data_IF_732065081129
#
_entry.id   IF_732065081129
#
_cell.length_a   1.000
_cell.length_b   1.000
_cell.length_c   1.000
_cell.angle_alpha   90.00
_cell.angle_beta   90.00
_cell.angle_gamma   90.00
#
_symmetry.space_group_name_H-M   'P 1'
#
loop_
_entity.id
_entity.type
_entity.pdbx_description
1 polymer ?
#
# COMPACT_ATOMS: atom_id res chain seq x y z
N UNK A 1 9.20 25.46 -25.36
CA UNK A 1 9.83 24.14 -25.26
C UNK A 1 9.21 24.02 -23.52
N UNK A 2 8.19 23.20 -22.92
CA UNK A 2 8.00 22.63 -21.70
C UNK A 2 9.14 21.91 -20.98
N UNK A 3 9.87 22.45 -20.42
CA UNK A 3 10.94 21.59 -19.39
C UNK A 3 10.12 20.23 -18.72
N UNK A 4 10.44 19.18 -19.40
CA UNK A 4 10.03 17.88 -18.79
C UNK A 4 10.74 17.77 -17.49
N UNK A 5 10.13 18.19 -16.48
CA UNK A 5 10.67 17.98 -15.20
C UNK A 5 10.76 16.82 -14.86
N UNK A 6 12.01 16.12 -15.04
CA UNK A 6 12.81 14.93 -14.58
C UNK A 6 11.91 14.15 -13.21
N UNK A 7 11.15 13.69 -13.76
CA UNK A 7 10.58 12.93 -12.49
C UNK A 7 11.70 12.02 -11.54
N UNK A 8 11.69 11.78 -10.37
CA UNK A 8 13.20 11.32 -9.69
C UNK A 8 12.72 9.95 -10.64
N UNK A 9 13.98 9.11 -10.24
CA UNK A 9 13.57 7.95 -11.12
C UNK A 9 13.07 6.67 -9.95
N UNK A 10 13.11 7.02 -8.69
CA UNK A 10 12.44 6.41 -7.56
C UNK A 10 10.70 6.69 -7.75
N UNK A 11 10.41 7.41 -8.12
CA UNK A 11 8.73 7.64 -8.30
C UNK A 11 8.34 6.97 -9.89
N UNK A 12 9.26 6.87 -10.66
CA UNK A 12 8.67 5.44 -11.84
C UNK A 12 9.11 4.27 -12.02
N UNK A 13 10.11 4.07 -10.73
CA UNK A 13 10.07 2.66 -10.02
C UNK A 13 8.96 2.33 -8.72
N UNK A 14 8.37 3.28 -8.07
CA UNK A 14 7.16 3.31 -7.29
C UNK A 14 5.80 2.97 -7.79
N UNK A 15 5.61 4.11 -9.29
CA UNK A 15 4.80 3.76 -10.60
C UNK A 15 4.33 2.29 -10.99
N UNK A 16 5.92 1.86 -11.51
CA UNK A 16 5.82 0.27 -12.12
C UNK A 16 5.94 -0.35 -11.02
N UNK A 17 6.50 -0.79 -9.84
CA UNK A 17 5.83 -1.86 -8.82
C UNK A 17 4.17 -1.73 -8.24
N UNK A 18 3.51 -0.26 -8.03
CA UNK A 18 2.23 -0.26 -7.70
C UNK A 18 1.76 -1.21 -9.00
N UNK A 19 2.08 -0.66 -10.21
CA UNK A 19 1.35 -1.31 -11.28
C UNK A 19 1.59 -2.58 -11.72
N UNK A 20 2.62 -3.81 -11.12
CA UNK A 20 2.96 -4.92 -11.10
C UNK A 20 2.54 -5.25 -9.95
N UNK A 21 1.87 -5.31 -8.89
CA UNK A 21 1.49 -5.91 -7.28
C UNK A 21 0.36 -5.46 -7.22
N UNK A 22 -0.68 -4.33 -7.80
CA UNK A 22 -1.64 -4.55 -7.40
C UNK A 22 -3.12 -4.56 -8.63
N UNK A 23 -3.98 -4.47 -8.32
CA UNK A 23 -4.99 -4.96 -9.52
C UNK A 23 -5.21 -3.82 -10.61
N UNK A 24 -5.82 -3.63 -11.72
CA UNK A 24 -5.77 -2.80 -12.31
C UNK A 24 -6.59 -1.23 -11.95
N UNK A 25 -6.53 -0.33 -11.76
CA UNK A 25 -7.60 0.87 -11.38
C UNK A 25 -6.39 1.58 -10.14
N UNK A 26 -5.65 1.22 -9.63
CA UNK A 26 -5.04 1.99 -8.84
C UNK A 26 -3.73 2.80 -8.95
N UNK A 27 -4.06 4.09 -8.83
CA UNK A 27 -2.71 5.24 -9.28
C UNK A 27 -1.96 5.44 -7.76
N UNK A 28 -0.83 6.00 -7.74
CA UNK A 28 -0.37 6.32 -7.00
C UNK A 28 0.52 7.58 -7.32
N UNK A 29 0.30 8.93 -6.83
CA UNK A 29 0.63 10.60 -7.34
C UNK A 29 1.07 11.15 -6.19
N UNK A 30 2.00 12.06 -6.48
CA UNK A 30 1.98 13.24 -4.97
C UNK A 30 0.63 13.85 -4.71
N UNK A 31 0.78 14.01 -3.23
CA UNK A 31 -0.61 14.72 -2.55
C UNK A 31 0.01 16.43 -2.09
N UNK A 32 -0.68 16.94 -1.67
CA UNK A 32 -0.55 18.14 -1.21
C UNK A 32 0.49 18.00 -0.10
N UNK A 33 1.52 19.00 0.24
CA UNK A 33 2.32 18.94 1.28
C UNK A 33 3.26 18.01 1.24
N UNK A 34 3.94 17.52 0.15
CA UNK A 34 4.53 16.17 0.59
C UNK A 34 3.88 14.97 0.98
N UNK A 35 2.73 14.96 1.07
CA UNK A 35 1.88 13.77 0.95
C UNK A 35 1.90 12.71 -0.24
N UNK A 36 2.05 11.26 0.73
CA UNK A 36 1.83 9.92 -0.70
C UNK A 36 0.23 9.80 -0.77
N UNK A 37 -0.38 10.13 -2.19
CA UNK A 37 -2.40 9.94 -2.36
C UNK A 37 -2.01 8.80 -3.43
N UNK A 38 -2.77 8.20 -3.33
CA UNK A 38 -3.36 6.80 -3.72
C UNK A 38 -4.85 7.22 -4.36
N UNK A 39 -4.83 6.70 -5.87
CA UNK A 39 -6.38 7.10 -6.23
C UNK A 39 -6.88 5.60 -7.05
N UNK A 40 -8.25 5.20 -6.73
CA UNK A 40 -8.20 4.26 -6.62
C UNK A 40 -9.59 4.24 -8.34
N UNK A 41 -9.58 3.66 -9.43
CA UNK A 41 -10.58 3.75 -10.27
C UNK A 41 -11.46 3.23 -10.10
N UNK A 42 -12.65 2.99 -9.23
CA UNK A 42 -13.16 1.55 -9.25
C UNK A 42 -13.86 1.36 -10.47
N UNK A 43 -14.23 2.28 -11.57
CA UNK A 43 -14.97 2.77 -12.48
C UNK A 43 -14.65 4.09 -12.87
N UNK A 44 -15.19 4.49 -14.79
CA UNK A 44 -14.80 5.40 -15.65
C UNK A 44 -15.18 6.40 -14.81
N UNK A 45 -16.61 6.50 -13.69
CA UNK A 45 -16.80 7.62 -13.05
C UNK A 45 -16.67 7.65 -11.56
N UNK A 46 -16.02 6.77 -11.16
CA UNK A 46 -16.24 6.53 -9.21
C UNK A 46 -14.02 6.73 -9.37
N UNK A 47 -13.97 7.76 -8.83
CA UNK A 47 -12.67 8.39 -8.35
C UNK A 47 -12.57 8.17 -6.80
N UNK A 48 -11.64 6.87 -5.96
CA UNK A 48 -11.72 7.48 -5.02
C UNK A 48 -10.68 7.72 -4.70
N UNK A 49 -9.58 9.14 -4.29
CA UNK A 49 -8.77 10.14 -3.63
C UNK A 49 -8.28 9.42 -2.04
N UNK A 50 -7.04 8.84 -1.76
CA UNK A 50 -7.07 8.81 -0.29
C UNK A 50 -5.30 9.24 -0.27
N UNK A 51 -5.64 10.19 0.76
CA UNK A 51 -4.27 10.09 1.13
C UNK A 51 -3.75 9.33 2.25
N UNK A 52 -2.43 8.98 2.33
CA UNK A 52 -1.74 8.08 3.04
C UNK A 52 -0.84 8.55 4.07
N UNK A 53 -0.79 8.08 5.08
CA UNK A 53 0.56 8.63 6.06
C UNK A 53 1.81 8.28 5.79
N UNK A 54 2.27 8.69 4.47
CA UNK A 54 3.99 8.28 4.18
C UNK A 54 4.14 9.52 3.08
N UNK A 55 5.36 10.45 3.66
CA UNK A 55 5.48 11.28 2.57
C UNK A 55 5.82 10.85 1.59
N UNK A 56 5.66 12.03 0.48
CA UNK A 56 6.30 11.44 -1.10
C UNK A 56 7.89 11.46 -1.27
N UNK A 57 8.58 10.61 -0.59
CA UNK A 57 9.94 10.51 -0.75
C UNK A 57 10.56 9.10 -0.85
N UNK A 58 12.09 8.90 -1.32
CA UNK A 58 12.41 8.01 -1.68
C UNK A 58 12.31 7.40 -0.04
N UNK A 59 12.61 7.63 1.18
CA UNK A 59 12.80 6.68 2.03
C UNK A 59 11.40 6.25 2.84
N UNK A 60 10.46 6.37 2.05
CA UNK A 60 8.91 6.41 2.15
C UNK A 60 7.95 5.24 1.07
N UNK A 61 8.76 5.30 0.05
CA UNK A 61 7.91 4.57 -1.02
C UNK A 61 7.73 3.22 -0.81
N UNK A 62 9.02 2.27 -0.27
CA UNK A 62 9.14 0.80 -0.12
C UNK A 62 8.06 0.57 0.95
N UNK A 63 8.02 1.46 2.27
CA UNK A 63 6.51 1.48 3.16
C UNK A 63 5.26 1.79 2.57
N UNK A 64 5.09 2.83 1.95
CA UNK A 64 3.74 3.04 1.50
C UNK A 64 3.65 2.14 0.23
N UNK A 65 4.62 1.56 -0.77
CA UNK A 65 4.28 0.10 -1.54
C UNK A 65 3.23 -1.13 -0.80
N UNK A 66 4.04 -1.64 0.09
CA UNK A 66 3.65 -2.66 1.40
C UNK A 66 2.14 -2.43 1.74
N UNK A 67 1.99 -0.92 2.19
CA UNK A 67 0.55 -0.82 2.72
C UNK A 67 -0.78 -0.60 1.73
N UNK A 68 -0.36 0.03 0.13
CA UNK A 68 -1.28 -0.12 -0.59
C UNK A 68 -1.10 -1.40 -1.38
N UNK A 69 -0.33 -2.46 -1.38
CA UNK A 69 -0.70 -3.51 -1.95
C UNK A 69 -1.46 -4.69 -0.79
N UNK A 70 -1.20 -4.56 0.74
CA UNK A 70 -1.96 -4.88 1.59
C UNK A 70 -3.40 -4.38 1.40
N UNK A 71 -3.90 -3.41 1.50
CA UNK A 71 -5.16 -2.21 1.05
C UNK A 71 -5.83 -3.18 -0.07
N UNK A 72 -5.19 -3.35 -1.06
CA UNK A 72 -5.44 -3.72 -2.24
C UNK A 72 -5.75 -5.12 -2.53
N UNK A 73 -5.01 -6.15 -1.58
CA UNK A 73 -5.15 -7.68 -1.10
C UNK A 73 -7.03 -7.67 -0.33
N UNK A 74 -7.15 -6.83 0.41
CA UNK A 74 -8.33 -6.76 1.37
C UNK A 74 -9.48 -6.29 0.55
N UNK A 75 -8.90 -5.43 -0.34
CA UNK A 75 -10.41 -4.65 -1.23
C UNK A 75 -10.98 -6.12 -1.88
N UNK A 76 -9.83 -7.15 -2.89
CA UNK A 76 -9.98 -7.84 -3.65
C UNK A 76 -10.46 -8.82 -2.76
N UNK A 77 -9.96 -9.25 -1.77
CA UNK A 77 -10.49 -10.73 -1.03
C UNK A 77 -11.96 -9.93 -0.27
N UNK A 78 -12.24 -9.05 0.13
CA UNK A 78 -13.77 -8.47 0.41
C UNK A 78 -15.05 -8.65 -0.55
N UNK A 79 -14.21 -8.96 -2.12
CA UNK A 79 -15.22 -8.81 -2.94
C UNK A 79 -15.73 -7.54 -3.36
N UNK A 80 -14.62 -6.54 -3.20
CA UNK A 80 -14.98 -5.06 -2.96
C UNK A 80 -15.95 -4.84 -2.51
N UNK A 81 -16.86 -5.17 -1.70
CA UNK A 81 -17.41 -4.97 -0.19
C UNK A 81 -17.16 -3.74 0.18
N UNK A 82 -15.93 -3.93 0.62
CA UNK A 82 -15.14 -3.16 1.59
C UNK A 82 -14.56 -1.81 1.30
N UNK A 83 -15.02 -0.74 1.66
CA UNK A 83 -14.86 0.89 1.40
C UNK A 83 -13.12 0.69 1.49
N UNK A 84 -12.59 1.53 0.62
CA UNK A 84 -11.27 1.90 0.61
C UNK A 84 -10.78 2.28 1.74
N UNK A 85 -10.92 3.00 2.27
CA UNK A 85 -10.83 3.97 3.70
C UNK A 85 -10.32 2.75 4.71
N UNK A 86 -11.52 1.63 5.02
CA UNK A 86 -11.12 0.28 6.11
C UNK A 86 -10.12 -0.16 5.56
N UNK A 87 -9.74 -1.01 3.92
CA UNK A 87 -8.97 -1.80 4.23
C UNK A 87 -7.75 -0.86 4.20
N UNK A 88 -7.31 0.16 4.24
CA UNK A 88 -6.54 1.23 4.33
C UNK A 88 -5.94 1.38 5.97
N UNK A 89 -7.48 1.20 7.07
CA UNK A 89 -7.21 1.14 8.07
C UNK A 89 -6.76 -0.23 8.31
N UNK A 90 -7.26 -1.38 7.89
CA UNK A 90 -7.27 -2.74 7.97
C UNK A 90 -5.88 -3.29 7.55
N UNK A 91 -5.15 -2.52 6.38
CA UNK A 91 -3.79 -2.91 6.11
C UNK A 91 -2.95 -1.77 7.22
N UNK A 92 -3.50 -0.50 7.77
CA UNK A 92 -2.42 -0.45 9.28
C UNK A 92 -2.53 -0.96 10.33
N UNK A 93 -3.52 -1.83 10.63
CA UNK A 93 -3.82 -2.84 11.76
C UNK A 93 -2.79 -3.88 11.30
N UNK A 94 -2.78 -4.00 10.56
CA UNK A 94 -1.86 -5.54 9.54
C UNK A 94 -0.58 -4.63 10.02
N UNK A 95 -0.25 -3.60 9.42
CA UNK A 95 1.50 -3.23 9.03
C UNK A 95 1.75 -2.64 10.61
N UNK A 96 0.85 -2.72 12.21
CA UNK A 96 1.33 -2.45 13.11
C UNK A 96 1.39 -3.55 13.82
N UNK A 97 0.55 -4.95 13.67
CA UNK A 97 1.00 -6.33 14.05
C UNK A 97 2.16 -6.96 13.41
N UNK A 98 2.49 -6.45 11.87
CA UNK A 98 3.72 -6.86 11.30
C UNK A 98 4.84 -5.97 11.21
N UNK A 99 5.33 -5.49 12.79
CA UNK A 99 6.37 -5.94 13.45
C UNK A 99 6.20 -7.50 13.79
N UNK A 100 6.41 -8.01 13.14
CA UNK A 100 6.95 -9.46 13.46
C UNK A 100 7.80 -9.68 14.18
N UNK A 101 7.30 -9.88 15.80
CA UNK A 101 8.06 -10.04 16.78
C UNK A 101 9.12 -11.48 16.32
N UNK A 102 9.92 -11.95 15.89
CA UNK A 102 10.25 -13.12 15.03
C UNK A 102 10.74 -13.97 16.36
N UNK A 103 11.18 -13.52 17.24
CA UNK A 103 11.09 -14.34 18.76
C UNK A 103 9.77 -14.94 19.01
N UNK A 104 8.49 -14.17 19.41
CA UNK A 104 7.24 -14.66 19.29
C UNK A 104 6.61 -15.80 18.31
N UNK A 105 7.17 -15.66 16.96
CA UNK A 105 7.11 -16.24 15.70
C UNK A 105 7.50 -17.50 16.21
N UNK A 106 9.10 -17.85 16.27
CA UNK A 106 9.79 -18.75 16.30
C UNK A 106 9.31 -19.91 18.09
N UNK A 107 8.87 -19.30 18.42
CA UNK A 107 8.38 -19.37 19.76
C UNK A 107 7.11 -20.44 19.84
N UNK A 108 6.57 -19.76 18.89
CA UNK A 108 4.50 -20.42 18.32
C UNK A 108 4.84 -21.41 17.98
N UNK A 109 5.47 -21.54 16.70
CA UNK A 109 6.30 -22.53 15.72
C UNK A 109 6.76 -23.99 16.86
N UNK A 110 7.88 -23.47 17.47
CA UNK A 110 8.36 -24.29 18.74
C UNK A 110 6.95 -24.74 19.33
N UNK A 111 6.44 -24.41 20.16
CA UNK A 111 4.95 -24.93 20.70
C UNK A 111 4.25 -26.12 20.03
N UNK A 112 3.68 -25.60 18.83
CA UNK A 112 3.21 -26.30 17.70
C UNK A 112 3.93 -27.77 17.18
N UNK A 113 5.34 -27.54 17.26
CA UNK A 113 5.70 -28.58 17.12
C UNK A 113 6.29 -29.60 18.67
N UNK A 114 5.66 -29.09 19.64
CA UNK A 114 5.84 -30.03 20.83
C UNK A 114 4.40 -30.86 21.32
N UNK A 115 3.58 -30.48 20.30
CA UNK A 115 1.92 -30.89 19.81
C UNK A 115 1.74 -31.89 19.19
N UNK A 116 2.73 -32.54 18.55
CA UNK A 116 2.78 -33.15 17.65
C UNK A 116 3.91 -34.57 17.99
#
# INVERSE_FOLDING_TARGET
MTKTVDQPSWVKEFRKAVKASIPKGWLVMQGNKESTRDQIRKDAKKIVDLTIPYAWKESDWSSALLRIRSAAKAYEESNQRLDIKTCFNIAHTVSSETEINLEKTIETYREFKKIV
#
